data_IF_758737170182
#
_entry.id   IF_758737170182
#
_cell.length_a   1.000
_cell.length_b   1.000
_cell.length_c   1.000
_cell.angle_alpha   90.00
_cell.angle_beta   90.00
_cell.angle_gamma   90.00
#
_symmetry.space_group_name_H-M   'P 1'
#
loop_
_entity.id
_entity.type
_entity.pdbx_description
1 polymer ?
#
# COMPACT_ATOMS: atom_id res chain seq x y z
N UNK A 1 34.01 -21.32 -32.21
CA UNK A 1 32.71 -21.30 -32.03
C UNK A 1 31.55 -20.62 -30.50
N UNK A 2 31.50 -19.34 -31.03
CA UNK A 2 30.97 -18.33 -30.03
C UNK A 2 29.05 -19.35 -29.54
N UNK A 3 29.17 -19.65 -28.29
CA UNK A 3 27.67 -19.42 -27.52
C UNK A 3 27.44 -19.33 -26.11
N UNK A 4 27.52 -17.97 -26.05
CA UNK A 4 27.24 -17.10 -25.23
C UNK A 4 26.39 -17.91 -23.86
N UNK A 5 26.97 -17.70 -22.42
CA UNK A 5 26.25 -17.54 -21.61
C UNK A 5 25.33 -16.84 -21.31
N UNK A 6 23.44 -17.20 -21.47
CA UNK A 6 22.45 -16.59 -20.81
C UNK A 6 22.75 -15.68 -19.67
N UNK A 7 23.60 -15.09 -19.28
CA UNK A 7 22.56 -13.90 -17.42
C UNK A 7 21.16 -14.04 -17.65
N UNK A 8 20.58 -14.76 -16.67
CA UNK A 8 19.18 -14.74 -16.58
C UNK A 8 19.21 -12.91 -15.85
N UNK A 9 19.04 -12.13 -15.89
CA UNK A 9 19.09 -10.74 -15.57
C UNK A 9 17.49 -10.40 -15.17
N UNK A 10 17.18 -10.52 -13.96
CA UNK A 10 15.84 -9.93 -13.49
C UNK A 10 15.63 -8.45 -13.56
N UNK A 11 14.82 -7.51 -15.00
CA UNK A 11 14.62 -6.60 -14.89
C UNK A 11 13.25 -6.17 -14.61
N UNK A 12 13.20 -5.89 -13.62
CA UNK A 12 11.70 -5.35 -13.10
C UNK A 12 11.89 -3.71 -13.67
N UNK A 13 11.19 -3.21 -14.68
CA UNK A 13 10.38 -1.70 -15.36
C UNK A 13 9.50 -1.19 -14.16
N UNK A 14 9.65 -0.53 -13.29
CA UNK A 14 8.61 0.48 -12.73
C UNK A 14 8.41 1.14 -13.30
N UNK A 15 7.80 1.69 -14.52
CA UNK A 15 7.03 3.23 -15.03
C UNK A 15 5.79 3.93 -13.89
N UNK A 16 6.42 5.25 -13.50
CA UNK A 16 5.20 6.26 -13.16
C UNK A 16 5.07 7.01 -14.07
N UNK A 17 4.03 7.45 -14.41
CA UNK A 17 3.35 8.48 -15.21
C UNK A 17 2.65 9.31 -14.43
N UNK A 18 3.36 10.47 -14.80
CA UNK A 18 2.73 12.04 -13.89
C UNK A 18 1.92 12.62 -14.83
N UNK A 19 0.58 12.77 -14.71
CA UNK A 19 -0.30 13.42 -15.54
C UNK A 19 -0.19 15.20 -14.86
N UNK A 20 0.64 15.85 -15.12
CA UNK A 20 0.38 17.37 -14.42
C UNK A 20 -0.35 18.35 -15.75
N UNK A 21 -1.40 19.15 -15.31
CA UNK A 21 -2.23 19.94 -15.94
C UNK A 21 -1.66 21.27 -16.87
N UNK A 22 -2.04 21.85 -17.76
CA UNK A 22 -1.49 23.05 -17.74
C UNK A 22 -2.05 24.28 -18.07
N UNK A 23 -2.40 24.42 -16.47
CA UNK A 23 -3.17 25.77 -16.35
C UNK A 23 -2.65 27.02 -16.25
N UNK A 24 -1.33 27.00 -15.62
CA UNK A 24 -1.03 28.29 -15.54
C UNK A 24 -0.05 29.59 -16.95
N UNK A 25 -0.18 28.95 -18.37
CA UNK A 25 0.37 29.99 -19.08
C UNK A 25 -0.27 31.06 -19.36
N UNK A 26 -1.39 30.97 -18.94
CA UNK A 26 -2.88 32.12 -19.71
C UNK A 26 -3.16 33.33 -18.50
N UNK A 27 -2.60 33.34 -17.23
CA UNK A 27 -2.23 34.53 -16.65
C UNK A 27 -1.35 34.96 -16.41
N UNK A 28 0.00 34.99 -16.98
CA UNK A 28 1.33 35.56 -17.57
C UNK A 28 0.95 37.02 -18.23
N UNK A 29 0.00 36.53 -19.47
CA UNK A 29 -0.06 36.84 -20.83
C UNK A 29 -0.56 37.95 -20.42
N UNK A 30 -1.53 38.23 -19.99
CA UNK A 30 -2.19 39.78 -19.50
C UNK A 30 -1.80 40.66 -18.65
N UNK A 31 -1.21 40.27 -17.55
CA UNK A 31 0.28 41.85 -17.12
C UNK A 31 1.28 42.02 -18.12
N UNK A 32 1.62 41.10 -19.43
CA UNK A 32 2.32 41.50 -20.01
C UNK A 32 1.72 42.32 -21.20
N UNK A 33 0.07 42.49 -21.69
CA UNK A 33 -0.41 43.42 -22.18
C UNK A 33 -0.85 44.54 -21.78
N UNK A 34 -0.89 44.78 -20.54
CA UNK A 34 -1.53 45.98 -19.30
C UNK A 34 -0.02 46.59 -19.66
N UNK A 35 0.84 45.81 -19.59
CA UNK A 35 2.50 46.85 -19.44
C UNK A 35 2.87 47.26 -20.99
N UNK A 36 2.80 46.31 -22.17
CA UNK A 36 2.92 46.84 -23.06
C UNK A 36 1.78 47.80 -23.83
N UNK A 37 0.89 47.79 -23.19
CA UNK A 37 -0.52 48.71 -23.85
C UNK A 37 -0.21 50.21 -22.72
N UNK A 38 0.92 50.65 -21.85
CA UNK A 38 1.58 51.78 -20.41
C UNK A 38 2.30 52.23 -21.53
N UNK A 39 3.40 50.99 -21.86
CA UNK A 39 4.76 51.44 -22.94
C UNK A 39 4.58 51.93 -24.06
N UNK A 40 3.41 51.99 -24.91
CA UNK A 40 2.78 52.49 -25.62
C UNK A 40 2.13 53.76 -25.98
N UNK A 41 1.62 54.04 -24.70
CA UNK A 41 0.99 55.34 -24.40
C UNK A 41 -0.68 55.07 -24.68
N UNK A 42 -0.49 53.81 -24.62
CA UNK A 42 -2.34 53.82 -25.14
C UNK A 42 -3.46 53.85 -23.73
N UNK A 43 -2.41 53.36 -22.45
CA UNK A 43 -2.92 53.73 -21.33
C UNK A 43 -1.95 54.72 -20.56
N UNK A 44 -3.00 55.44 -19.61
CA UNK A 44 -1.56 56.26 -18.64
C UNK A 44 -1.59 55.35 -17.80
N UNK A 45 -0.36 55.25 -16.72
CA UNK A 45 0.41 54.90 -15.69
C UNK A 45 -0.60 54.47 -14.45
N UNK A 46 -1.36 55.37 -13.92
CA UNK A 46 -3.04 55.29 -13.20
C UNK A 46 -3.93 54.40 -13.64
N UNK A 47 -4.41 54.27 -15.17
CA UNK A 47 -4.88 53.61 -15.69
C UNK A 47 -4.75 51.96 -15.94
N UNK A 48 -3.00 51.70 -16.00
CA UNK A 48 -2.38 50.49 -15.96
C UNK A 48 -2.83 49.84 -14.44
N UNK A 49 -2.60 50.82 -13.56
CA UNK A 49 -2.51 50.41 -12.17
C UNK A 49 -3.32 50.06 -11.69
N UNK A 50 -4.59 50.45 -12.01
CA UNK A 50 -5.89 50.42 -11.44
C UNK A 50 -6.12 48.76 -12.29
N UNK A 51 -6.13 48.46 -13.43
CA UNK A 51 -6.43 47.67 -13.90
C UNK A 51 -5.82 46.23 -13.68
N UNK A 52 -4.18 46.57 -13.07
CA UNK A 52 -3.57 45.28 -12.61
C UNK A 52 -3.91 44.86 -11.16
N UNK A 53 -4.47 45.90 -10.63
CA UNK A 53 -4.87 45.76 -8.98
C UNK A 53 -6.57 45.31 -8.85
N UNK A 54 -7.37 45.24 -10.04
CA UNK A 54 -8.36 44.82 -10.39
C UNK A 54 -8.00 43.42 -10.44
N UNK A 55 -6.92 42.93 -11.66
CA UNK A 55 -6.62 41.50 -11.82
C UNK A 55 -6.36 40.97 -10.78
N UNK A 56 -5.39 41.32 -9.96
CA UNK A 56 -4.62 41.34 -8.83
C UNK A 56 -5.64 40.77 -7.99
N UNK A 57 -6.99 41.27 -7.69
CA UNK A 57 -8.04 40.87 -6.92
C UNK A 57 -8.43 39.54 -7.10
N UNK A 58 -9.37 39.48 -8.64
CA UNK A 58 -9.74 38.59 -9.73
C UNK A 58 -8.99 37.40 -9.32
N UNK A 59 -7.75 37.44 -9.72
CA UNK A 59 -6.57 36.03 -9.70
C UNK A 59 -7.05 35.84 -7.93
N UNK A 60 -6.57 36.43 -6.66
CA UNK A 60 -6.84 36.30 -5.46
C UNK A 60 -8.34 35.34 -5.35
N UNK A 61 -9.31 36.27 -5.73
CA UNK A 61 -10.80 35.32 -5.66
C UNK A 61 -10.65 33.98 -6.41
N UNK A 62 -10.17 34.15 -7.26
CA UNK A 62 -10.16 32.81 -8.59
C UNK A 62 -9.52 31.97 -7.72
N UNK A 63 -7.98 32.10 -7.20
CA UNK A 63 -7.24 31.00 -6.47
C UNK A 63 -7.88 30.71 -4.86
N UNK A 64 -8.59 31.59 -4.28
CA UNK A 64 -9.42 31.25 -3.35
C UNK A 64 -10.24 30.02 -3.51
N UNK A 65 -11.41 31.13 -4.77
CA UNK A 65 -12.28 29.79 -4.90
C UNK A 65 -11.65 28.44 -5.24
N UNK A 66 -10.56 28.47 -6.09
CA UNK A 66 -10.24 27.58 -6.57
C UNK A 66 -9.52 26.34 -5.66
N UNK A 67 -8.78 26.94 -4.24
CA UNK A 67 -8.37 26.01 -3.13
C UNK A 67 -9.47 25.90 -2.17
N UNK A 68 -10.60 26.59 -2.35
CA UNK A 68 -12.35 25.83 -1.86
C UNK A 68 -12.76 24.89 -2.51
N UNK A 69 -12.68 24.76 -4.37
CA UNK A 69 -13.33 23.91 -4.65
C UNK A 69 -12.53 22.75 -4.36
N UNK A 70 -12.92 21.43 -3.82
CA UNK A 70 -12.47 20.25 -3.10
C UNK A 70 -12.06 19.24 -4.15
N UNK A 71 -12.72 19.86 -5.35
CA UNK A 71 -12.57 18.90 -6.70
C UNK A 71 -10.95 19.22 -7.16
N UNK A 72 -10.14 20.69 -6.63
CA UNK A 72 -9.17 20.67 -7.06
C UNK A 72 -7.87 20.06 -6.44
N UNK A 73 -8.54 19.25 -5.54
CA UNK A 73 -7.51 18.42 -4.33
C UNK A 73 -7.64 17.45 -4.85
N UNK A 74 -8.20 16.95 -5.88
CA UNK A 74 -8.02 15.51 -6.26
C UNK A 74 -7.39 15.00 -6.89
N UNK A 75 -6.30 14.15 -6.49
CA UNK A 75 -5.08 13.26 -6.77
C UNK A 75 -5.10 12.28 -7.81
N UNK A 76 -4.52 12.26 -8.76
CA UNK A 76 -4.53 10.64 -9.34
C UNK A 76 -3.09 10.31 -9.30
N UNK A 77 -2.97 8.96 -9.29
CA UNK A 77 -1.65 8.42 -8.93
C UNK A 77 -1.92 7.12 -9.41
N UNK A 78 -1.07 6.61 -9.98
CA UNK A 78 -1.24 5.02 -10.55
C UNK A 78 0.54 4.21 -10.92
N UNK A 79 -0.02 2.97 -10.56
CA UNK A 79 1.73 2.10 -11.21
C UNK A 79 1.15 0.56 -11.64
N UNK A 80 2.27 -0.04 -12.58
CA UNK A 80 1.71 -1.09 -12.75
C UNK A 80 3.24 -1.82 -13.34
N UNK A 81 2.77 -2.55 -12.50
CA UNK A 81 3.94 -4.26 -12.24
C UNK A 81 3.82 -5.16 -13.16
N UNK A 82 4.53 -5.25 -14.33
CA UNK A 82 4.47 -6.22 -15.34
C UNK A 82 5.72 -7.46 -14.04
N UNK A 83 5.36 -8.72 -14.03
CA UNK A 83 6.21 -9.27 -13.55
C UNK A 83 6.38 -10.84 -14.26
N UNK A 84 7.73 -11.08 -14.97
CA UNK A 84 8.07 -12.52 -15.17
C UNK A 84 8.95 -13.34 -14.21
N UNK A 85 8.40 -14.29 -13.61
CA UNK A 85 9.09 -15.57 -12.62
C UNK A 85 9.52 -16.86 -13.49
N UNK A 86 10.69 -17.12 -13.19
CA UNK A 86 10.94 -18.69 -13.40
C UNK A 86 11.53 -19.20 -12.00
N UNK A 87 11.16 -20.43 -11.03
CA UNK A 87 12.14 -20.93 -10.59
C UNK A 87 14.07 -21.65 -11.26
N UNK A 88 14.48 -21.74 -10.07
CA UNK A 88 15.51 -21.94 -10.76
C UNK A 88 15.89 -23.71 -10.02
N UNK A 89 14.93 -23.54 -9.88
CA UNK A 89 15.21 -25.37 -8.97
C UNK A 89 13.47 -25.93 -8.44
N UNK A 90 13.15 -27.14 -8.64
CA UNK A 90 11.73 -27.87 -8.05
C UNK A 90 10.78 -26.89 -7.31
N UNK A 91 9.67 -27.49 -7.34
CA UNK A 91 8.55 -26.47 -7.08
C UNK A 91 7.95 -27.13 -5.68
N UNK A 92 8.67 -28.35 -5.15
CA UNK A 92 7.89 -28.88 -4.02
C UNK A 92 7.88 -28.15 -2.82
N UNK A 93 6.77 -28.02 -2.11
CA UNK A 93 6.63 -27.45 -0.51
C UNK A 93 6.41 -25.57 -0.91
N UNK A 94 6.89 -25.58 -2.34
CA UNK A 94 6.37 -24.14 -2.35
C UNK A 94 5.19 -23.68 -2.91
N UNK A 95 4.30 -22.68 -1.75
CA UNK A 95 3.03 -22.36 -2.07
C UNK A 95 2.99 -21.26 -3.13
N UNK A 96 2.33 -21.44 -4.65
CA UNK A 96 2.29 -20.36 -5.30
C UNK A 96 1.29 -19.61 -5.28
N UNK A 97 0.27 -19.91 -4.68
CA UNK A 97 -0.82 -18.86 -3.85
C UNK A 97 -0.49 -17.64 -4.10
N UNK A 98 0.19 -17.39 -2.99
CA UNK A 98 0.79 -15.49 -2.85
C UNK A 98 1.40 -14.82 -3.77
N UNK A 99 1.99 -16.13 -5.23
CA UNK A 99 2.23 -15.29 -6.40
C UNK A 99 2.38 -15.88 -7.03
N UNK A 100 1.11 -16.00 -8.33
CA UNK A 100 0.21 -16.31 -9.76
C UNK A 100 1.84 -16.26 -10.46
N UNK A 101 2.49 -15.40 -10.34
CA UNK A 101 3.90 -15.35 -11.62
C UNK A 101 4.81 -16.79 -11.60
N UNK A 102 4.64 -17.24 -10.47
CA UNK A 102 5.69 -18.05 -10.32
C UNK A 102 4.91 -19.71 -10.64
N UNK A 103 5.22 -20.10 -12.13
CA UNK A 103 4.86 -21.21 -12.75
C UNK A 103 5.61 -21.72 -12.71
N UNK A 104 5.10 -23.51 -12.30
CA UNK A 104 5.66 -24.56 -12.71
C UNK A 104 4.84 -25.04 -13.67
N UNK A 105 5.75 -26.12 -14.13
CA UNK A 105 4.64 -27.76 -15.06
C UNK A 105 3.62 -27.98 -14.23
N UNK A 106 3.56 -27.94 -12.59
CA UNK A 106 2.26 -27.92 -11.68
C UNK A 106 1.64 -27.21 -11.58
N UNK A 107 1.73 -25.44 -11.18
CA UNK A 107 1.37 -24.78 -10.73
C UNK A 107 -0.17 -24.35 -11.18
N UNK A 108 -0.71 -25.05 -12.72
CA UNK A 108 -2.40 -24.31 -13.08
C UNK A 108 -2.18 -25.32 -13.98
N UNK A 109 -2.06 -26.88 -13.60
CA UNK A 109 -2.23 -27.69 -14.91
C UNK A 109 -0.37 -28.19 -15.63
N UNK A 110 -0.49 -28.97 -16.02
CA UNK A 110 0.88 -29.28 -16.65
C UNK A 110 0.03 -28.43 -17.95
N UNK A 111 1.37 -28.08 -18.53
CA UNK A 111 1.32 -27.30 -19.43
C UNK A 111 0.95 -25.79 -19.36
N UNK A 112 1.00 -24.92 -18.15
CA UNK A 112 0.91 -23.77 -18.35
C UNK A 112 2.34 -22.32 -19.03
N UNK A 113 1.98 -22.13 -20.18
CA UNK A 113 2.92 -22.01 -20.86
C UNK A 113 3.75 -20.44 -20.72
N UNK A 114 3.33 -19.47 -19.83
CA UNK A 114 3.81 -17.95 -19.88
C UNK A 114 3.85 -17.90 -18.32
N UNK A 115 4.74 -17.45 -17.81
CA UNK A 115 5.11 -16.74 -16.54
C UNK A 115 5.15 -15.54 -16.50
N UNK A 116 4.81 -15.04 -17.53
CA UNK A 116 4.40 -13.39 -17.52
C UNK A 116 3.32 -12.84 -17.24
N UNK A 117 2.45 -11.83 -16.60
CA UNK A 117 1.38 -11.43 -16.12
C UNK A 117 1.68 -9.91 -15.73
N UNK A 118 0.36 -9.05 -15.68
CA UNK A 118 0.19 -8.22 -15.05
C UNK A 118 0.12 -8.09 -13.83
N UNK A 119 1.19 -8.35 -12.30
CA UNK A 119 1.10 -8.47 -10.95
C UNK A 119 0.33 -7.55 -10.49
N UNK A 120 0.16 -6.04 -10.89
CA UNK A 120 -0.96 -4.77 -10.22
C UNK A 120 -0.90 -4.22 -11.22
N UNK A 121 -2.33 -3.75 -11.45
CA UNK A 121 -2.31 -2.08 -12.08
C UNK A 121 -3.39 -1.17 -11.64
N UNK A 122 -2.93 -0.51 -10.74
CA UNK A 122 -3.59 0.12 -9.88
C UNK A 122 -3.65 1.78 -10.54
N UNK A 123 -4.86 2.27 -10.01
CA UNK A 123 -5.01 3.87 -10.55
C UNK A 123 -5.60 4.05 -8.80
N UNK A 124 -4.84 5.25 -8.39
CA UNK A 124 -5.62 6.00 -6.81
C UNK A 124 -5.87 7.18 -7.37
N UNK A 125 -7.18 7.26 -6.57
CA UNK A 125 -7.82 8.80 -6.41
C UNK A 125 -7.72 8.55 -4.98
N UNK A 126 -7.78 10.27 -4.38
CA UNK A 126 -7.03 10.51 -3.56
C UNK A 126 -7.30 12.08 -3.23
N UNK A 127 -8.14 12.55 -2.48
CA UNK A 127 -7.71 13.86 -2.11
C UNK A 127 -8.10 14.21 -0.67
N UNK A 128 -9.24 15.33 -0.47
CA UNK A 128 -9.58 16.30 0.71
C UNK A 128 -10.62 17.06 0.22
N UNK A 129 -11.96 16.71 0.84
CA UNK A 129 -13.08 17.76 1.05
C UNK A 129 -13.16 17.93 1.87
N UNK A 130 -12.72 19.66 1.94
CA UNK A 130 -12.90 20.78 3.42
C UNK A 130 -11.78 20.14 3.92
N UNK A 131 -12.22 20.50 5.24
CA UNK A 131 -10.93 20.62 6.30
C UNK A 131 -10.72 18.90 7.15
N UNK A 132 -11.24 18.80 7.15
CA UNK A 132 -12.30 17.40 7.90
C UNK A 132 -12.56 15.97 7.07
N UNK A 133 -12.31 15.69 6.02
CA UNK A 133 -12.58 14.52 5.31
C UNK A 133 -11.49 14.43 3.94
N UNK A 134 -11.01 12.80 4.23
CA UNK A 134 -10.12 12.59 3.20
C UNK A 134 -10.79 11.53 2.27
N UNK A 135 -10.38 11.38 1.47
CA UNK A 135 -10.67 10.12 0.62
C UNK A 135 -9.53 9.49 -0.30
N UNK A 136 -9.92 7.85 0.28
CA UNK A 136 -8.98 7.24 -0.95
C UNK A 136 -9.79 5.98 -1.61
N UNK A 137 -9.75 5.87 -3.20
CA UNK A 137 -10.35 4.91 -4.19
C UNK A 137 -9.14 4.06 -4.18
N UNK A 138 -8.90 2.79 -4.76
CA UNK A 138 -7.77 2.09 -5.15
C UNK A 138 -8.41 0.63 -6.32
N UNK A 139 -8.79 1.22 -7.29
CA UNK A 139 -9.50 -0.43 -8.24
C UNK A 139 -7.92 -0.80 -8.55
N UNK A 140 -7.85 -2.30 -8.55
CA UNK A 140 -6.79 -3.07 -9.15
C UNK A 140 -7.29 -3.60 -10.48
N UNK A 141 -6.79 -3.18 -11.73
CA UNK A 141 -7.24 -4.35 -13.00
C UNK A 141 -6.60 -5.52 -13.05
N UNK A 142 -5.49 -5.86 -12.27
CA UNK A 142 -4.62 -7.21 -12.59
C UNK A 142 -5.41 -8.25 -11.82
N UNK A 143 -6.71 -7.81 -11.26
CA UNK A 143 -7.80 -9.35 -10.17
C UNK A 143 -8.11 -10.06 -11.05
N UNK A 144 -8.60 -11.61 -10.64
CA UNK A 144 -9.11 -12.37 -11.63
C UNK A 144 -10.73 -12.45 -10.86
N UNK A 145 -11.39 -12.80 -12.10
CA UNK A 145 -13.06 -13.01 -11.54
C UNK A 145 -13.20 -14.45 -11.65
N UNK A 146 -12.72 -15.60 -11.85
CA UNK A 146 -12.17 -16.67 -11.46
C UNK A 146 -12.05 -17.44 -12.97
N UNK A 147 -11.82 -18.95 -12.78
CA UNK A 147 -11.19 -19.50 -13.33
C UNK A 147 -10.73 -19.02 -15.09
N UNK A 148 -9.04 -18.94 -15.50
CA UNK A 148 -9.09 -18.31 -16.73
C UNK A 148 -9.20 -16.73 -17.29
N UNK A 149 -9.91 -16.34 -16.16
CA UNK A 149 -10.87 -14.76 -16.61
C UNK A 149 -9.86 -14.06 -15.83
N UNK A 150 -8.85 -13.30 -16.36
CA UNK A 150 -7.77 -12.41 -15.64
C UNK A 150 -8.22 -10.88 -15.92
N UNK A 151 -7.99 -9.44 -15.51
CA UNK A 151 -7.18 -8.37 -15.69
C UNK A 151 -9.06 -7.33 -15.11
N UNK A 152 -9.72 -7.86 -14.37
CA UNK A 152 -11.00 -7.31 -13.70
C UNK A 152 -10.93 -6.60 -12.59
N UNK A 153 -11.42 -5.26 -12.84
CA UNK A 153 -11.48 -4.13 -11.69
C UNK A 153 -11.57 -4.96 -10.40
N UNK A 154 -11.14 -4.93 -9.18
CA UNK A 154 -11.47 -5.44 -7.84
C UNK A 154 -10.96 -4.36 -7.23
N UNK A 155 -11.96 -3.65 -6.04
CA UNK A 155 -11.56 -2.84 -4.98
C UNK A 155 -10.57 -3.23 -4.65
N UNK A 156 -9.36 -2.75 -4.15
CA UNK A 156 -8.27 -2.87 -2.90
C UNK A 156 -8.53 -1.66 -1.95
N UNK A 157 -8.74 -0.57 -2.16
CA UNK A 157 -8.78 -0.04 -0.88
C UNK A 157 -10.16 1.22 -1.01
N UNK A 158 -10.96 1.23 -0.62
CA UNK A 158 -11.99 2.26 -0.10
C UNK A 158 -12.78 3.08 0.90
N UNK A 159 -12.02 4.22 1.32
CA UNK A 159 -12.13 4.21 2.76
C UNK A 159 -12.08 5.97 2.78
N UNK A 160 -12.63 6.71 3.69
CA UNK A 160 -12.92 8.00 4.31
C UNK A 160 -12.21 8.35 5.67
N UNK A 161 -11.45 9.23 5.31
CA UNK A 161 -10.77 9.95 6.54
C UNK A 161 -11.19 10.90 7.49
N UNK A 162 -12.00 10.74 8.24
CA UNK A 162 -12.97 12.14 9.25
C UNK A 162 -12.37 12.38 10.42
N UNK A 163 -11.43 13.97 10.18
CA UNK A 163 -10.49 13.78 11.38
C UNK A 163 -11.37 14.70 12.29
N UNK A 164 -10.98 14.82 13.75
CA UNK A 164 -12.13 15.45 14.53
C UNK A 164 -11.42 17.18 14.31
N UNK A 165 -9.98 17.31 14.02
CA UNK A 165 -9.79 18.95 13.86
C UNK A 165 -8.35 18.98 12.73
N UNK A 166 -8.52 20.41 12.26
CA UNK A 166 -7.41 21.16 10.84
C UNK A 166 -6.01 19.97 11.44
N UNK A 167 -5.55 19.94 12.08
CA UNK A 167 -4.37 19.97 12.44
C UNK A 167 -4.27 17.52 12.39
N UNK A 168 -5.14 17.36 12.03
CA UNK A 168 -5.45 16.13 11.52
C UNK A 168 -4.89 15.29 12.45
N UNK A 169 -4.61 15.68 13.58
CA UNK A 169 -3.76 14.50 14.93
C UNK A 169 -4.69 13.32 15.23
N UNK A 170 -6.17 13.37 15.56
CA UNK A 170 -7.17 12.56 15.43
C UNK A 170 -7.99 12.09 14.15
N UNK A 171 -7.92 11.00 13.59
CA UNK A 171 -8.80 10.75 12.57
C UNK A 171 -9.79 9.31 12.93
N UNK A 172 -10.88 8.97 12.68
CA UNK A 172 -11.41 7.48 12.10
C UNK A 172 -11.56 7.10 10.73
N UNK A 173 -11.08 6.38 10.32
CA UNK A 173 -11.04 5.76 9.23
C UNK A 173 -12.20 4.66 9.04
N UNK A 174 -13.33 5.04 7.99
CA UNK A 174 -14.03 4.22 7.64
C UNK A 174 -13.93 3.46 6.31
N UNK A 175 -14.45 2.62 5.95
CA UNK A 175 -14.66 1.49 4.70
C UNK A 175 -13.26 1.12 4.75
N UNK A 176 -13.04 0.07 3.27
CA UNK A 176 -12.27 -1.27 3.13
C UNK A 176 -10.77 -0.13 3.34
N UNK A 177 -9.73 -0.33 4.17
CA UNK A 177 -8.54 -0.07 4.10
C UNK A 177 -7.46 -1.16 4.66
N UNK A 178 -6.25 -1.18 4.68
CA UNK A 178 -5.26 -2.03 5.32
C UNK A 178 -5.71 -2.06 6.75
N UNK A 179 -5.56 -2.98 7.62
CA UNK A 179 -5.99 -3.38 9.08
C UNK A 179 -4.63 -2.75 9.65
N UNK A 180 -4.80 -1.98 10.54
CA UNK A 180 -3.38 -1.41 11.20
C UNK A 180 -2.61 -2.64 12.20
N UNK A 181 -1.72 -3.48 11.29
CA UNK A 181 -1.07 -4.77 11.71
C UNK A 181 0.24 -4.79 10.76
N UNK A 182 1.30 -5.06 11.14
CA UNK A 182 2.44 -5.27 10.52
C UNK A 182 2.97 -4.04 10.08
N UNK A 183 4.17 -3.88 9.96
CA UNK A 183 5.25 -2.48 9.40
C UNK A 183 5.15 -2.88 7.65
N UNK A 184 5.47 -3.93 7.29
CA UNK A 184 5.59 -4.28 5.70
C UNK A 184 4.23 -4.54 5.52
N UNK A 185 3.03 -5.37 6.15
CA UNK A 185 1.45 -4.74 4.99
C UNK A 185 1.30 -3.60 5.39
N UNK A 186 1.28 -2.54 6.45
CA UNK A 186 0.97 -1.91 5.87
C UNK A 186 1.75 -0.05 4.76
N UNK A 187 3.38 -0.94 4.42
CA UNK A 187 3.85 -0.42 3.44
C UNK A 187 3.66 -0.87 2.17
N UNK A 188 3.11 0.27 1.30
CA UNK A 188 2.98 -0.04 -0.26
C UNK A 188 3.14 -0.71 -1.04
N UNK A 189 2.69 -1.34 -1.97
CA UNK A 189 3.29 -2.62 -2.67
C UNK A 189 3.77 -1.33 -4.08
N UNK A 190 3.84 -0.28 -3.85
CA UNK A 190 4.55 0.33 -4.87
C UNK A 190 6.04 0.67 -4.38
N UNK A 191 6.29 1.12 -3.21
CA UNK A 191 7.09 1.29 -2.48
C UNK A 191 8.12 0.33 -1.62
N UNK A 192 7.84 -0.75 -1.07
CA UNK A 192 8.18 -1.85 -0.55
C UNK A 192 9.72 -2.35 -1.40
N UNK A 193 10.57 -3.00 -0.64
CA UNK A 193 11.70 -3.36 -1.03
C UNK A 193 11.50 -4.79 -1.44
N UNK A 194 10.84 -5.80 -0.85
CA UNK A 194 10.56 -6.89 -1.68
C UNK A 194 9.70 -7.16 -2.48
N UNK A 195 9.74 -8.15 -3.87
CA UNK A 195 8.73 -8.14 -4.74
C UNK A 195 7.42 -8.72 -3.99
N UNK A 196 7.15 -9.63 -3.20
CA UNK A 196 6.41 -10.28 -2.12
C UNK A 196 6.33 -9.88 -0.83
N UNK A 197 5.66 -9.81 0.05
CA UNK A 197 5.72 -9.82 1.23
C UNK A 197 6.11 -10.70 2.26
N UNK A 198 6.64 -10.89 3.30
CA UNK A 198 6.65 -12.24 4.32
C UNK A 198 5.60 -12.76 4.76
N UNK A 199 5.24 -14.27 4.51
CA UNK A 199 4.53 -15.02 5.29
C UNK A 199 4.05 -14.72 6.14
N UNK A 200 4.94 -14.60 7.76
CA UNK A 200 5.27 -14.57 8.76
C UNK A 200 4.26 -13.49 9.09
N UNK A 201 4.16 -12.34 8.22
CA UNK A 201 3.78 -11.37 8.39
C UNK A 201 2.09 -10.96 7.64
N UNK A 202 2.19 -11.27 6.59
CA UNK A 202 1.31 -11.37 5.83
C UNK A 202 0.11 -12.45 5.92
N UNK A 203 0.21 -13.46 6.40
CA UNK A 203 -0.93 -14.66 7.13
C UNK A 203 -2.07 -13.97 7.95
N UNK A 204 -1.49 -12.80 8.92
CA UNK A 204 -2.28 -12.31 9.53
C UNK A 204 -3.75 -12.02 8.95
N UNK A 205 -3.77 -10.67 7.84
CA UNK A 205 -5.08 -10.36 7.82
C UNK A 205 -5.12 -10.86 5.62
N UNK A 206 -6.23 -11.47 5.68
CA UNK A 206 -5.96 -11.30 3.86
C UNK A 206 -6.23 -10.39 3.43
N UNK A 207 -5.50 -10.65 1.96
CA UNK A 207 -4.78 -9.17 1.46
C UNK A 207 -4.57 -7.74 2.26
N UNK A 208 -4.10 -8.30 3.19
CA UNK A 208 -3.78 -7.42 4.47
C UNK A 208 -4.78 -6.09 4.96
N UNK A 209 -6.18 -6.43 4.49
CA UNK A 209 -7.00 -5.40 4.33
C UNK A 209 -8.77 -6.21 4.43
N UNK A 210 -9.30 -5.21 5.24
CA UNK A 210 -10.75 -5.28 5.54
C UNK A 210 -11.49 -4.13 5.54
N UNK A 211 -12.73 -4.68 5.65
CA UNK A 211 -13.70 -3.20 5.95
C UNK A 211 -13.88 -2.97 7.59
N UNK A 212 -14.02 -1.56 7.85
CA UNK A 212 -13.66 -1.68 9.61
C UNK A 212 -13.68 0.03 9.53
N UNK A 213 -13.74 0.41 11.38
CA UNK A 213 -13.33 1.54 11.21
C UNK A 213 -12.30 1.94 12.36
N UNK A 214 -10.78 2.81 11.94
CA UNK A 214 -9.87 2.52 12.73
C UNK A 214 -9.54 3.85 12.96
N UNK A 215 -9.86 3.99 14.47
CA UNK A 215 -9.00 5.65 15.07
C UNK A 215 -7.89 5.04 14.89
N UNK A 216 -7.18 6.58 14.25
CA UNK A 216 -5.77 6.98 14.44
C UNK A 216 -5.50 8.17 15.27
N UNK A 217 -3.94 8.13 16.09
CA UNK A 217 -3.95 9.48 16.64
C UNK A 217 -2.04 9.25 16.39
N UNK A 218 -1.65 10.49 15.29
CA UNK A 218 -0.52 10.87 14.83
C UNK A 218 -0.18 12.43 15.61
N UNK A 219 0.69 12.52 16.43
CA UNK A 219 0.75 13.94 17.08
C UNK A 219 2.00 14.84 15.78
N UNK A 220 2.11 16.35 15.77
CA UNK A 220 2.53 16.57 14.45
C UNK A 220 3.54 16.76 14.47
N UNK A 221 4.32 16.58 15.44
CA UNK A 221 5.88 16.18 15.11
C UNK A 221 6.19 14.54 14.45
N UNK A 222 5.31 13.51 14.98
CA UNK A 222 5.30 12.50 14.31
C UNK A 222 5.35 12.79 13.12
N UNK A 223 3.93 13.40 12.50
CA UNK A 223 3.31 13.75 11.01
C UNK A 223 4.53 14.11 10.49
N UNK A 224 5.16 15.23 10.92
CA UNK A 224 6.76 15.70 10.33
C UNK A 224 7.64 14.77 9.96
N UNK A 225 8.08 14.31 11.27
CA UNK A 225 8.75 12.87 10.82
C UNK A 225 8.70 12.05 9.77
N UNK A 226 7.24 11.28 9.73
CA UNK A 226 6.66 10.47 8.87
C UNK A 226 6.47 11.26 7.16
N UNK A 227 6.81 12.55 7.46
CA UNK A 227 6.39 13.28 6.31
C UNK A 227 8.05 13.21 5.58
N UNK A 228 8.97 13.48 6.38
CA UNK A 228 10.81 13.68 6.24
C UNK A 228 10.78 12.45 5.48
N UNK A 229 10.85 11.35 6.51
CA UNK A 229 11.33 9.89 5.81
C UNK A 229 10.39 9.45 4.81
N UNK A 230 9.72 9.90 4.21
CA UNK A 230 9.05 9.45 3.04
C UNK A 230 9.99 10.73 1.94
N UNK A 231 9.92 12.08 1.98
CA UNK A 231 10.66 12.97 1.19
C UNK A 231 11.87 12.04 0.83
N UNK A 232 12.27 11.50 2.02
CA UNK A 232 14.28 11.18 1.81
C UNK A 232 13.73 9.81 1.52
N UNK A 233 12.84 9.33 0.64
CA UNK A 233 12.69 8.15 0.29
C UNK A 233 13.11 6.60 0.78
N UNK A 234 13.02 6.82 2.00
CA UNK A 234 13.29 5.70 3.31
C UNK A 234 12.02 4.76 3.54
N UNK A 235 11.66 4.33 2.08
CA UNK A 235 10.63 3.22 2.16
C UNK A 235 9.77 3.03 3.27
N UNK A 236 9.13 4.02 3.91
CA UNK A 236 8.29 4.09 5.15
C UNK A 236 6.80 3.25 5.09
N UNK A 237 6.42 3.11 5.84
CA UNK A 237 4.85 2.19 5.50
C UNK A 237 3.67 3.16 5.32
N UNK A 238 3.99 4.64 5.93
CA UNK A 238 3.47 6.05 5.52
C UNK A 238 2.40 5.84 6.70
N UNK A 239 1.45 6.92 6.82
CA UNK A 239 1.40 7.49 8.37
C UNK A 239 -0.27 6.37 8.48
N UNK A 240 0.00 5.90 9.49
CA UNK A 240 -1.34 4.62 9.93
C UNK A 240 -1.76 4.83 11.05
N UNK A 241 -1.10 6.42 11.93
CA UNK A 241 -0.97 6.36 12.89
C UNK A 241 0.29 5.95 13.87
N UNK A 242 0.84 6.75 15.18
CA UNK A 242 1.74 6.44 16.30
C UNK A 242 0.64 5.66 16.75
N UNK A 243 -0.84 6.29 16.89
CA UNK A 243 -1.33 5.03 17.77
C UNK A 243 -2.52 4.30 16.74
N UNK A 244 -3.16 3.60 16.73
CA UNK A 244 -4.10 2.91 15.82
C UNK A 244 -4.85 1.80 16.82
N UNK A 245 -6.15 1.69 16.80
CA UNK A 245 -7.49 1.53 17.22
C UNK A 245 -8.64 0.76 16.63
N UNK A 246 -9.06 -0.13 15.98
CA UNK A 246 -10.84 -0.24 15.50
C UNK A 246 -10.96 -1.56 15.43
N UNK A 247 -12.04 -1.55 14.75
CA UNK A 247 -12.56 -3.15 14.34
C UNK A 247 -12.89 -3.54 12.90
N UNK A 248 -12.80 -4.75 12.58
CA UNK A 248 -13.29 -4.95 10.91
C UNK A 248 -14.20 -6.35 10.97
N UNK A 249 -14.30 -6.82 9.64
CA UNK A 249 -15.73 -7.82 10.30
C UNK A 249 -14.46 -9.49 10.23
N UNK A 250 -13.12 -9.22 10.02
CA UNK A 250 -12.45 -10.23 10.11
C UNK A 250 -12.31 -11.08 8.77
N UNK A 251 -12.93 -11.12 7.66
CA UNK A 251 -12.96 -11.97 6.81
C UNK A 251 -12.10 -11.82 5.58
N UNK A 252 -11.15 -10.32 5.90
CA UNK A 252 -10.10 -9.95 4.59
C UNK A 252 -11.39 -9.28 3.34
N UNK A 253 -10.44 -8.39 2.35
CA UNK A 253 -11.45 -7.84 1.79
C UNK A 253 -11.94 -8.27 0.95
N UNK A 254 -12.73 -7.70 0.14
CA UNK A 254 -14.24 -7.92 -0.66
C UNK A 254 -14.65 -9.07 -0.25
N UNK A 255 -15.39 -9.65 0.87
CA UNK A 255 -15.97 -11.06 1.49
C UNK A 255 -17.00 -10.25 2.29
N UNK A 256 -18.00 -10.99 2.38
CA UNK A 256 -19.13 -10.82 3.34
C UNK A 256 -18.51 -11.51 4.95
N UNK A 257 -18.88 -10.71 5.82
CA UNK A 257 -19.17 -11.33 7.40
C UNK A 257 -19.90 -12.68 7.33
N UNK A 258 -18.64 -13.37 7.85
CA UNK A 258 -19.74 -15.10 8.03
C UNK A 258 -19.99 -15.38 9.73
N UNK A 259 -19.86 -15.14 10.59
CA UNK A 259 -20.02 -15.12 12.34
C UNK A 259 -20.54 -14.24 13.65
N UNK A 260 -21.38 -13.17 12.81
CA UNK A 260 -21.62 -12.13 13.49
C UNK A 260 -20.84 -11.44 14.83
N UNK A 261 -19.46 -11.73 14.06
CA UNK A 261 -18.69 -10.79 14.76
C UNK A 261 -17.51 -9.84 14.78
N UNK A 262 -16.57 -9.01 15.18
CA UNK A 262 -15.73 -8.25 15.04
C UNK A 262 -14.39 -8.85 15.34
N UNK A 263 -13.35 -8.72 14.25
CA UNK A 263 -11.99 -8.41 15.06
C UNK A 263 -11.69 -7.15 15.09
N UNK A 264 -10.61 -6.98 16.78
CA UNK A 264 -10.57 -6.13 16.95
C UNK A 264 -9.01 -5.65 16.63
N UNK A 265 -8.51 -4.64 16.62
CA UNK A 265 -6.90 -4.84 16.26
C UNK A 265 -6.45 -3.64 17.20
N UNK A 266 -5.05 -3.44 17.61
CA UNK A 266 -4.11 -2.33 18.33
C UNK A 266 -3.02 -2.17 17.50
N UNK A 267 -2.42 -1.03 17.05
CA UNK A 267 -1.11 -0.76 16.84
C UNK A 267 -0.45 0.63 17.79
N UNK A 268 0.56 0.29 18.45
CA UNK A 268 1.61 1.59 18.64
C UNK A 268 3.04 1.59 17.72
N UNK A 269 3.14 2.65 16.99
CA UNK A 269 4.37 2.22 16.50
C UNK A 269 5.01 3.90 17.01
N UNK A 270 6.50 4.19 17.40
CA UNK A 270 7.25 5.18 17.88
C UNK A 270 8.00 5.32 17.04
N UNK A 271 8.69 6.29 16.11
CA UNK A 271 9.89 6.93 15.31
C UNK A 271 10.47 7.93 16.12
N UNK A 272 11.72 7.86 16.02
CA UNK A 272 12.63 8.84 16.55
C UNK A 272 13.51 9.01 15.77
N UNK A 273 14.68 10.21 16.06
CA UNK A 273 15.70 10.71 15.05
C UNK A 273 16.78 10.87 15.97
N UNK A 274 18.06 10.48 15.86
CA UNK A 274 19.14 10.86 17.03
C UNK A 274 20.12 11.61 16.51
N UNK A 275 21.04 11.99 17.23
CA UNK A 275 21.75 13.37 17.11
C UNK A 275 22.57 12.97 15.81
N UNK A 276 23.08 11.70 15.82
CA UNK A 276 23.60 11.81 13.99
C UNK A 276 22.77 11.69 12.96
N UNK A 277 21.23 12.21 13.37
CA UNK A 277 20.51 12.01 12.02
C UNK A 277 19.64 10.89 12.04
N UNK A 278 19.95 9.70 12.58
CA UNK A 278 19.50 8.16 11.78
C UNK A 278 18.31 8.26 12.56
N UNK A 279 17.16 7.78 11.79
CA UNK A 279 15.81 7.49 12.01
C UNK A 279 15.64 5.93 12.22
N UNK A 280 14.90 6.37 13.29
CA UNK A 280 14.48 4.61 13.49
C UNK A 280 13.10 4.70 14.01
N UNK A 281 12.57 3.26 13.97
CA UNK A 281 10.90 2.92 14.43
C UNK A 281 10.68 1.87 15.14
N UNK A 282 9.75 1.67 16.04
CA UNK A 282 9.44 0.05 16.81
C UNK A 282 7.93 0.50 17.15
N UNK A 283 7.47 -0.56 17.22
CA UNK A 283 6.15 -0.68 17.00
C UNK A 283 5.87 -2.27 18.10
N UNK A 284 4.33 -2.48 18.52
CA UNK A 284 3.63 -3.35 19.47
C UNK A 284 2.55 -3.32 18.71
N UNK A 285 1.86 -4.52 18.62
CA UNK A 285 0.69 -4.57 17.37
C UNK A 285 -0.08 -6.10 18.04
N UNK A 286 -1.48 -5.81 17.84
CA UNK A 286 -1.98 -6.70 18.36
C UNK A 286 -3.24 -7.15 17.63
N UNK A 287 -3.91 -8.10 17.25
CA UNK A 287 -5.43 -8.35 16.64
C UNK A 287 -5.83 -9.53 17.72
N UNK A 288 -7.11 -9.76 17.83
CA UNK A 288 -8.41 -10.94 18.33
C UNK A 288 -9.73 -10.39 17.47
N UNK A 289 -10.02 -11.70 17.44
CA UNK A 289 -11.67 -11.90 16.86
C UNK A 289 -11.05 -13.54 16.27
N UNK A 290 -12.65 -14.11 15.54
CA UNK A 290 -12.85 -15.03 15.05
C UNK A 290 -12.78 -15.46 13.55
N UNK A 291 -12.06 -16.00 13.06
CA UNK A 291 -12.07 -16.63 11.43
C UNK A 291 -12.97 -17.65 11.21
N UNK A 292 -13.62 -17.58 9.90
CA UNK A 292 -14.56 -18.61 9.19
C UNK A 292 -13.49 -19.23 7.97
N UNK A 293 -13.01 -19.85 8.36
CA UNK A 293 -12.39 -20.95 7.35
C UNK A 293 -13.12 -21.22 6.37
N UNK A 294 -13.07 -20.91 4.90
CA UNK A 294 -13.37 -21.63 3.27
C UNK A 294 -12.34 -23.22 3.41
N UNK A 295 -13.26 -24.31 3.37
CA UNK A 295 -13.05 -25.30 3.23
C UNK A 295 -13.00 -25.78 1.74
N UNK A 296 -12.05 -26.78 1.46
CA UNK A 296 -11.69 -27.06 -0.02
C UNK A 296 -10.68 -28.69 -0.37
N UNK A 297 -11.15 -29.10 -1.46
CA UNK A 297 -10.11 -30.11 -1.69
C UNK A 297 -8.96 -29.43 -1.66
N UNK A 298 -7.62 -30.30 -1.42
CA UNK A 298 -6.37 -29.87 -1.05
C UNK A 298 -5.44 -31.09 -1.39
N UNK A 299 -3.87 -30.98 -2.03
CA UNK A 299 -3.24 -31.40 -1.75
C UNK A 299 -1.90 -31.23 -0.98
N UNK A 300 -1.59 -32.59 -0.26
CA UNK A 300 -0.84 -32.41 0.61
C UNK A 300 0.56 -32.07 0.54
N UNK A 301 1.05 -31.86 1.25
CA UNK A 301 2.68 -31.82 0.72
C UNK A 301 3.84 -32.35 0.30
N UNK A 302 3.46 -33.82 0.44
CA UNK A 302 3.93 -34.90 -0.77
C UNK A 302 2.84 -35.03 -1.59
N UNK A 303 2.09 -33.97 -2.66
CA UNK A 303 1.46 -34.21 -3.61
C UNK A 303 0.72 -35.03 -3.87
N UNK A 304 -0.02 -35.79 -2.67
CA UNK A 304 -1.60 -36.62 -2.49
C UNK A 304 -2.39 -35.92 -2.60
N UNK A 305 -3.53 -35.11 -3.45
CA UNK A 305 -4.49 -34.56 -3.61
C UNK A 305 -5.72 -35.41 -2.61
N UNK A 306 -5.92 -34.98 -1.71
CA UNK A 306 -6.56 -35.01 -0.56
C UNK A 306 -8.34 -34.99 -0.77
N UNK A 307 -9.10 -35.40 -1.65
CA UNK A 307 -10.69 -35.52 -1.78
C UNK A 307 -11.64 -35.10 -1.25
N UNK A 308 -11.32 -35.70 0.10
CA UNK A 308 -12.52 -34.71 1.17
C UNK A 308 -11.77 -33.48 1.71
N UNK A 309 -12.87 -32.21 1.59
CA UNK A 309 -12.43 -30.84 2.18
C UNK A 309 -12.44 -31.27 3.73
N UNK A 310 -11.47 -30.45 4.39
CA UNK A 310 -11.51 -30.46 5.97
C UNK A 310 -12.98 -29.98 6.44
N UNK A 311 -12.96 -30.34 7.64
CA UNK A 311 -13.86 -29.88 8.35
C UNK A 311 -13.53 -29.12 9.44
N UNK A 312 -14.26 -28.27 10.35
CA UNK A 312 -14.15 -27.06 10.68
C UNK A 312 -14.04 -27.60 12.47
N UNK A 313 -13.36 -27.28 12.96
CA UNK A 313 -13.40 -26.95 14.75
C UNK A 313 -14.40 -26.35 15.20
N UNK A 314 -14.86 -25.52 14.45
CA UNK A 314 -16.16 -24.53 14.62
C UNK A 314 -16.55 -23.78 13.56
N UNK A 315 -17.78 -23.94 13.56
CA UNK A 315 -18.66 -23.72 12.00
C UNK A 315 -18.83 -21.83 12.08
N UNK A 316 -18.60 -21.42 13.68
CA UNK A 316 -18.82 -19.92 13.73
C UNK A 316 -17.43 -19.38 13.87
N UNK A 317 -16.40 -19.97 13.60
CA UNK A 317 -15.00 -19.14 13.35
C UNK A 317 -14.40 -19.70 14.26
N UNK A 318 -13.06 -20.08 14.28
CA UNK A 318 -12.01 -20.27 14.88
C UNK A 318 -11.30 -19.32 15.38
N UNK A 319 -10.71 -18.85 17.01
CA UNK A 319 -9.99 -17.98 17.58
C UNK A 319 -8.37 -17.51 16.48
N UNK A 320 -8.50 -16.47 16.02
CA UNK A 320 -7.75 -16.25 15.65
C UNK A 320 -6.95 -14.80 16.20
N UNK A 321 -5.75 -14.61 16.94
CA UNK A 321 -4.87 -13.69 17.66
C UNK A 321 -3.93 -13.73 18.08
N UNK A 322 -3.12 -12.65 17.37
CA UNK A 322 -1.75 -12.38 17.28
C UNK A 322 -1.50 -11.16 18.16
N UNK A 323 -0.07 -11.44 18.97
CA UNK A 323 0.76 -9.76 19.08
C UNK A 323 2.26 -9.73 18.31
N UNK A 324 2.14 -9.08 17.86
CA UNK A 324 3.73 -8.84 16.97
C UNK A 324 4.50 -7.78 17.45
N UNK A 325 5.74 -7.57 17.22
CA UNK A 325 6.65 -6.48 17.31
C UNK A 325 7.36 -5.97 15.91
N UNK A 326 7.54 -4.90 15.72
CA UNK A 326 7.93 -4.27 14.64
C UNK A 326 9.63 -3.06 15.39
N UNK A 327 10.71 -3.05 14.47
CA UNK A 327 11.70 -2.77 14.32
C UNK A 327 12.46 -2.42 12.86
N UNK A 328 12.09 -1.05 13.01
CA UNK A 328 12.77 -0.27 11.45
C UNK A 328 14.32 0.54 11.93
N UNK A 329 15.28 0.34 11.57
CA UNK A 329 16.45 1.18 11.02
C UNK A 329 16.50 2.26 9.24
N UNK A 330 15.65 3.09 9.37
CA UNK A 330 15.57 3.47 7.92
C UNK A 330 17.13 3.58 7.20
N UNK A 331 16.80 3.86 6.04
CA UNK A 331 18.37 3.50 5.66
C UNK A 331 19.25 4.26 5.11
N UNK A 332 20.06 4.38 5.82
CA UNK A 332 20.81 5.94 5.84
C UNK A 332 22.87 5.60 6.22
N UNK A 333 22.84 5.03 5.12
CA UNK A 333 22.79 4.34 3.90
C UNK A 333 22.20 2.90 4.06
N UNK A 334 23.16 2.39 5.68
CA UNK A 334 22.12 1.04 5.85
C UNK A 334 21.03 1.08 6.71
N UNK A 335 19.85 0.23 6.22
CA UNK A 335 18.85 -0.40 7.26
C UNK A 335 18.58 -1.62 7.33
N UNK A 336 17.98 -1.70 8.72
CA UNK A 336 17.41 -2.77 9.38
C UNK A 336 15.71 -3.24 9.21
N UNK A 337 15.24 -3.72 8.69
CA UNK A 337 14.11 -3.88 9.11
C UNK A 337 13.64 -5.48 9.77
N UNK A 338 13.02 -5.85 10.50
CA UNK A 338 12.66 -6.76 11.20
C UNK A 338 11.19 -6.96 11.79
N UNK A 339 10.36 -7.82 12.19
CA UNK A 339 9.38 -8.15 12.65
C UNK A 339 9.29 -9.56 13.12
N UNK A 340 8.69 -9.88 14.43
CA UNK A 340 7.85 -10.65 14.56
C UNK A 340 6.27 -11.27 15.10
N UNK A 341 6.02 -12.31 15.09
CA UNK A 341 4.61 -12.68 15.83
C UNK A 341 4.18 -13.56 16.53
N UNK A 342 3.99 -14.03 17.37
CA UNK A 342 3.10 -14.57 18.11
C UNK A 342 1.57 -14.83 18.48
N UNK A 343 1.07 -16.26 18.47
CA UNK A 343 -0.39 -15.74 18.47
C UNK A 343 -1.28 -17.73 18.13
N UNK A 344 -2.20 -17.31 17.84
CA UNK A 344 -2.92 -18.63 17.58
C UNK A 344 -3.76 -18.28 16.28
N UNK A 345 -4.29 -18.85 15.04
CA UNK A 345 -4.72 -18.96 13.70
C UNK A 345 -5.51 -20.64 13.47
N UNK A 346 -6.34 -20.42 12.75
CA UNK A 346 -7.18 -21.72 12.33
C UNK A 346 -6.34 -22.21 11.02
N UNK A 347 -5.61 -23.48 11.50
CA UNK A 347 -4.73 -24.63 10.81
C UNK A 347 -5.10 -25.53 10.82
N UNK A 348 -4.27 -25.79 9.58
CA UNK A 348 -5.20 -27.25 9.07
C UNK A 348 -4.58 -28.49 9.58
N UNK A 349 -4.73 -29.28 10.27
CA UNK A 349 -4.37 -30.70 11.18
C UNK A 349 -4.28 -31.90 10.32
N UNK A 350 -2.67 -32.27 9.54
CA UNK A 350 -3.52 -33.14 8.41
C UNK A 350 -3.55 -34.84 8.75
N UNK A 351 -3.52 -34.75 10.29
CA UNK A 351 -3.59 -36.34 10.54
C UNK A 351 -5.32 -36.46 10.56
N UNK A 352 -6.19 -35.60 11.27
CA UNK A 352 -7.07 -35.66 11.70
C UNK A 352 -8.04 -35.09 10.26
N UNK A 353 -7.36 -34.56 9.46
CA UNK A 353 -8.10 -33.72 8.49
C UNK A 353 -9.23 -32.94 9.11
N UNK A 354 -8.65 -31.67 9.88
CA UNK A 354 -9.45 -30.79 10.50
C UNK A 354 -9.15 -29.86 10.70
N UNK A 355 -9.61 -28.46 10.70
CA UNK A 355 -9.06 -27.01 10.45
C UNK A 355 -9.43 -26.21 12.11
N UNK A 356 -8.31 -26.60 12.94
CA UNK A 356 -8.39 -26.12 14.54
C UNK A 356 -7.53 -24.77 14.99
N UNK A 357 -7.87 -24.82 16.21
CA UNK A 357 -6.46 -23.79 16.75
C UNK A 357 -5.52 -24.08 16.79
N UNK A 358 -4.39 -23.62 16.05
CA UNK A 358 -2.94 -23.93 16.36
C UNK A 358 -2.35 -22.53 16.50
N UNK A 359 -1.16 -23.31 17.50
CA UNK A 359 -0.03 -21.91 17.95
C UNK A 359 0.74 -21.67 16.55
N UNK A 360 1.29 -20.63 16.36
CA UNK A 360 1.77 -19.59 15.07
C UNK A 360 3.00 -18.58 16.29
N UNK A 361 3.88 -19.05 15.34
CA UNK A 361 5.42 -18.09 15.81
C UNK A 361 5.95 -17.95 13.97
N UNK A 362 6.52 -16.67 14.28
CA UNK A 362 7.25 -16.67 13.41
C UNK A 362 7.68 -15.00 13.08
N UNK A 363 8.56 -14.68 12.23
CA UNK A 363 8.98 -13.58 11.50
C UNK A 363 10.05 -13.01 10.62
N UNK A 364 10.55 -12.20 10.50
CA UNK A 364 11.67 -12.02 9.45
C UNK A 364 12.80 -11.09 10.06
N UNK A 365 14.15 -11.18 9.37
CA UNK A 365 14.59 -10.02 9.31
C UNK A 365 15.54 -9.36 7.70
N UNK A 366 14.72 -8.43 7.76
CA UNK A 366 15.97 -7.59 6.20
C UNK A 366 17.01 -6.54 6.14
N UNK A 367 17.75 -6.93 5.56
CA UNK A 367 18.46 -5.99 5.70
C UNK A 367 18.59 -5.06 4.19
N UNK A 368 19.19 -3.58 4.26
CA UNK A 368 19.30 -3.09 3.13
C UNK A 368 20.28 -2.08 2.80
N UNK A 369 20.47 -1.55 2.32
CA UNK A 369 21.15 -0.29 1.55
C UNK A 369 21.03 0.38 0.74
N UNK A 370 20.66 1.61 1.25
CA UNK A 370 20.00 3.13 -0.09
C UNK A 370 21.53 3.29 -1.13
N UNK A 371 21.66 3.26 -1.90
CA UNK A 371 22.22 4.39 -2.66
C UNK A 371 21.99 5.36 -3.59
N UNK A 372 22.29 6.87 -3.34
CA UNK A 372 21.62 7.66 -4.26
C UNK A 372 22.71 7.81 -5.36
N UNK A 373 22.52 8.96 -6.17
CA UNK A 373 22.70 9.09 -7.40
C UNK A 373 23.62 7.69 -8.08
N UNK A 374 22.87 6.58 -8.21
CA UNK A 374 23.24 5.67 -9.22
C UNK A 374 23.78 5.62 -10.81
N UNK A 375 24.49 5.98 -10.94
CA UNK A 375 24.84 6.37 -12.81
C UNK A 375 24.40 4.71 -13.12
N UNK A 376 23.97 4.68 -14.24
CA UNK A 376 23.07 3.54 -14.84
C UNK A 376 23.73 3.78 -16.17
N UNK A 377 24.52 3.28 -17.12
CA UNK A 377 24.79 3.52 -18.32
C UNK A 377 24.87 5.23 -19.02
N UNK A 378 25.50 5.32 -17.92
CA UNK A 378 25.93 7.34 -18.30
C UNK A 378 24.70 8.25 -17.60
N UNK A 379 23.70 7.54 -17.69
CA UNK A 379 22.65 8.76 -17.33
C UNK A 379 22.60 8.46 -15.43
N UNK A 380 22.09 9.44 -14.89
CA UNK A 380 22.02 9.58 -13.85
C UNK A 380 20.51 9.39 -13.49
N UNK A 381 20.23 8.31 -12.90
CA UNK A 381 18.79 7.92 -12.42
C UNK A 381 19.02 8.11 -10.71
N UNK A 382 18.41 9.46 -10.61
CA UNK A 382 18.03 10.20 -9.04
C UNK A 382 17.29 10.02 -9.07
#
# INVERSE_FOLDING_TARGET
MNKTHIRKSCLAVAGALVFGFAGNAMAETTEDIINALVSKGVLTEEEGDLLAKGRKTEKAATEEKSRKAWYNHINIRGYVQNRHTTMLGGDEGVNLWTDRSVGSDKSLGSDAPNNFLIRRARIIFSGQVGDHLGFYIQPDFASSAGSGNNNFAQLRDAYGDIFIDKDQVHRFRVGQSKVPYGFENLQSSSNRLALDRVDAMNSAVRDERDNGVFYYYTPKDVQALFSEINKLGLKHSGNYGMFAFGAHQGQGANRAEKNDTYHWVSRFTYPWKTESGQIFEAGIQAYKGKFVSSTGQYSSITGVRNRAAPTLENTRGIEDERVGVSFMMYPQPWGLEAEWNWGNTPGLDYDTNRIEKKSLNGGYIQTMYKKDNVNFLGYDIG
#
